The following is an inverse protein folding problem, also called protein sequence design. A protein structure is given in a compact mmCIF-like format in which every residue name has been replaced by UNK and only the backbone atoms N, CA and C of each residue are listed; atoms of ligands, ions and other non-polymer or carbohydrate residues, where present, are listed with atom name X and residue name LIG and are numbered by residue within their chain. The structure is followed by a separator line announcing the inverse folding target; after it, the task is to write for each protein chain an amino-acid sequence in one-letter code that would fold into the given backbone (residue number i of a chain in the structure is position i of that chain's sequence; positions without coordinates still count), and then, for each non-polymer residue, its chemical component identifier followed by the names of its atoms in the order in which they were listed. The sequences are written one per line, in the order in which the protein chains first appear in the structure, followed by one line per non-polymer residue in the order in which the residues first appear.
data_IF_438867610490
#
_entry.id   IF_438867610490
#
_cell.length_a   1.000
_cell.length_b   1.000
_cell.length_c   1.000
_cell.angle_alpha   90.00
_cell.angle_beta   90.00
_cell.angle_gamma   90.00
#
_symmetry.space_group_name_H-M   'P 1'
#
loop_
_entity.id
_entity.type
_entity.pdbx_description
1 polymer ?
#
# COMPACT_ATOMS: atom_id res chain seq x y z
N UNK A 1 -32.54 -19.93 20.77
CA UNK A 1 -31.93 -18.89 21.01
C UNK A 1 -31.42 -18.10 19.43
N UNK A 2 -30.99 -18.76 18.54
CA UNK A 2 -30.35 -18.68 17.27
C UNK A 2 -31.24 -17.55 16.42
N UNK A 3 -32.92 -17.76 16.30
CA UNK A 3 -33.58 -16.94 15.69
C UNK A 3 -33.73 -15.47 16.23
N UNK A 4 -33.52 -15.29 17.38
CA UNK A 4 -33.71 -13.54 17.98
C UNK A 4 -32.42 -13.34 17.56
N UNK A 5 -31.00 -14.08 17.96
CA UNK A 5 -30.07 -13.29 17.10
C UNK A 5 -30.26 -12.84 15.87
N UNK A 6 -30.87 -13.14 15.09
CA UNK A 6 -30.93 -13.42 13.53
C UNK A 6 -31.91 -12.19 13.56
N UNK A 7 -32.20 -11.90 13.96
CA UNK A 7 -33.96 -10.97 14.09
C UNK A 7 -33.08 -9.71 14.87
N UNK A 8 -32.45 -9.73 15.59
CA UNK A 8 -31.75 -8.52 16.44
C UNK A 8 -30.17 -8.32 14.91
N UNK A 9 -29.66 -8.93 14.72
CA UNK A 9 -28.54 -8.40 13.25
C UNK A 9 -29.23 -7.93 12.45
N UNK A 10 -30.10 -8.30 11.76
CA UNK A 10 -30.79 -8.16 11.02
C UNK A 10 -31.70 -6.59 11.74
N UNK A 11 -32.39 -6.64 12.48
CA UNK A 11 -32.92 -4.87 12.69
C UNK A 11 -31.55 -4.22 13.06
N UNK A 12 -30.66 -4.05 13.61
CA UNK A 12 -29.67 -3.54 13.83
C UNK A 12 -28.94 -2.86 12.67
N UNK A 13 -28.40 -4.31 11.55
CA UNK A 13 -28.05 -3.32 10.45
C UNK A 13 -28.73 -2.55 9.33
N UNK A 14 -30.64 -3.03 9.74
CA UNK A 14 -31.11 -1.96 8.70
C UNK A 14 -31.36 -0.93 9.59
N UNK A 15 -30.86 -0.75 10.90
CA UNK A 15 -30.97 0.80 11.39
C UNK A 15 -30.17 1.66 11.46
N UNK A 16 -29.01 0.72 11.24
CA UNK A 16 -27.49 1.43 10.93
C UNK A 16 -27.51 2.00 9.45
N UNK A 17 -28.31 0.87 8.60
CA UNK A 17 -28.53 1.80 7.34
C UNK A 17 -29.79 2.71 6.90
N UNK A 18 -30.63 3.22 8.26
CA UNK A 18 -31.17 4.26 8.25
C UNK A 18 -30.12 5.78 7.77
N UNK A 19 -30.54 6.34 6.61
CA UNK A 19 -30.11 7.76 6.71
C UNK A 19 -30.29 9.01 7.79
N UNK A 20 -29.08 9.01 8.37
CA UNK A 20 -29.38 9.95 9.31
C UNK A 20 -30.15 11.54 8.66
N UNK A 21 -31.34 11.93 9.56
CA UNK A 21 -32.00 13.27 8.41
C UNK A 21 -31.11 14.19 8.79
N UNK A 22 -30.05 14.31 9.82
CA UNK A 22 -29.18 15.78 10.57
C UNK A 22 -27.70 15.58 9.56
N UNK A 23 -27.12 14.50 9.14
CA UNK A 23 -26.77 14.62 7.90
C UNK A 23 -26.58 14.32 6.76
N UNK A 24 -26.67 15.77 5.86
CA UNK A 24 -26.67 15.42 4.20
C UNK A 24 -26.49 14.58 3.30
N UNK A 25 -25.35 13.79 3.67
CA UNK A 25 -24.41 12.50 3.13
C UNK A 25 -25.00 11.09 3.42
N UNK A 26 -25.65 10.69 2.27
CA UNK A 26 -26.08 9.27 2.69
C UNK A 26 -24.92 8.23 3.50
N UNK A 27 -25.51 7.29 4.27
CA UNK A 27 -24.49 7.01 5.37
C UNK A 27 -23.35 5.85 4.25
N UNK A 28 -24.03 5.94 2.84
CA UNK A 28 -23.13 4.81 2.34
C UNK A 28 -21.74 5.45 1.25
N UNK A 29 -21.62 6.56 1.85
CA UNK A 29 -20.15 7.48 1.48
C UNK A 29 -19.53 8.65 2.09
N UNK A 30 -19.19 7.73 3.50
CA UNK A 30 -18.61 7.89 4.80
C UNK A 30 -17.02 6.93 4.37
N UNK A 31 -15.98 7.40 4.38
CA UNK A 31 -15.05 6.59 3.32
C UNK A 31 -14.49 5.25 4.80
N UNK A 32 -14.95 5.43 6.20
CA UNK A 32 -14.83 4.33 6.71
C UNK A 32 -16.07 3.38 6.42
N UNK A 33 -17.32 3.60 5.38
CA UNK A 33 -18.25 2.76 5.25
C UNK A 33 -17.81 2.12 3.70
N UNK A 34 -17.13 2.57 2.68
CA UNK A 34 -16.38 2.55 1.80
C UNK A 34 -15.34 1.54 1.63
N UNK A 35 -14.45 1.63 2.93
CA UNK A 35 -13.02 1.16 3.26
C UNK A 35 -14.02 0.00 3.32
N UNK A 36 -15.02 -0.41 4.88
CA UNK A 36 -15.61 -1.84 5.13
C UNK A 36 -16.23 -2.31 4.10
N UNK A 37 -17.03 -1.87 3.12
CA UNK A 37 -17.78 -2.37 2.50
C UNK A 37 -17.47 -2.51 0.72
N UNK A 38 -15.83 -2.48 0.26
CA UNK A 38 -15.77 -2.36 -0.94
C UNK A 38 -16.27 -3.18 -2.13
N UNK A 39 -16.69 -4.73 -1.55
CA UNK A 39 -17.26 -5.06 -3.12
C UNK A 39 -18.50 -4.78 -2.94
N UNK A 40 -19.64 -3.96 -2.34
CA UNK A 40 -20.84 -3.28 -2.61
C UNK A 40 -20.84 -2.08 -3.08
N UNK A 41 -19.81 -1.30 -2.68
CA UNK A 41 -19.61 0.46 -3.42
C UNK A 41 -18.96 0.02 -4.61
N UNK A 42 -17.90 -0.39 -5.24
CA UNK A 42 -17.24 -0.14 -5.70
C UNK A 42 -16.53 -2.00 -6.54
N UNK A 43 -17.30 -2.61 -6.50
CA UNK A 43 -17.22 -4.01 -7.16
C UNK A 43 -16.35 -4.76 -6.90
N UNK A 44 -16.26 -6.28 -7.58
CA UNK A 44 -14.85 -6.91 -7.49
C UNK A 44 -13.68 -6.17 -7.03
N UNK A 45 -12.84 -6.79 -6.67
CA UNK A 45 -11.48 -5.81 -5.65
C UNK A 45 -10.24 -5.62 -6.49
N UNK A 46 -10.52 -5.86 -7.80
CA UNK A 46 -9.50 -5.57 -8.84
C UNK A 46 -9.53 -4.67 -10.10
N UNK A 47 -10.45 -3.59 -9.75
CA UNK A 47 -10.80 -1.98 -10.35
C UNK A 47 -9.65 -1.54 -10.82
N UNK A 48 -8.52 -1.69 -10.60
CA UNK A 48 -6.78 -0.51 -10.26
C UNK A 48 -7.39 0.09 -11.53
N UNK A 49 -7.67 1.24 -11.93
CA UNK A 49 -7.98 2.15 -13.18
C UNK A 49 -7.03 1.98 -13.85
N UNK A 50 -6.88 1.28 -15.20
CA UNK A 50 -4.87 0.92 -16.14
C UNK A 50 -4.87 2.63 -16.13
N UNK A 51 -3.41 2.99 -15.11
CA UNK A 51 -3.24 4.23 -15.70
C UNK A 51 -2.20 4.34 -16.75
N UNK A 52 -2.63 5.14 -18.19
CA UNK A 52 -1.72 4.84 -19.43
C UNK A 52 -0.23 5.14 -18.71
N UNK A 53 1.05 4.24 -19.08
CA UNK A 53 2.31 4.69 -18.88
C UNK A 53 2.65 5.99 -19.52
N UNK A 54 2.42 6.44 -20.27
CA UNK A 54 2.95 7.52 -21.16
C UNK A 54 2.85 9.08 -20.02
N UNK A 55 1.02 8.88 -19.37
CA UNK A 55 0.61 10.11 -18.41
C UNK A 55 1.32 10.35 -17.21
N UNK A 56 1.91 8.61 -16.55
CA UNK A 56 2.64 8.50 -15.38
C UNK A 56 3.90 8.97 -15.89
N UNK A 57 4.78 8.76 -17.13
CA UNK A 57 6.21 8.97 -17.47
C UNK A 57 5.99 10.85 -17.77
N UNK A 58 4.92 11.76 -18.41
CA UNK A 58 4.83 13.02 -18.02
C UNK A 58 4.57 13.59 -17.07
N UNK A 59 3.97 12.96 -15.82
CA UNK A 59 3.67 13.45 -14.47
C UNK A 59 5.09 13.34 -13.69
N UNK A 60 5.66 12.45 -14.01
CA UNK A 60 7.41 12.42 -13.53
C UNK A 60 8.47 13.38 -13.66
N UNK A 61 8.06 13.31 -15.25
CA UNK A 61 9.30 14.37 -15.70
C UNK A 61 8.43 16.04 -15.60
N UNK A 62 7.47 16.16 -15.14
CA UNK A 62 6.44 17.78 -14.31
C UNK A 62 7.29 18.17 -13.09
N UNK A 63 6.71 17.23 -12.29
CA UNK A 63 6.90 16.85 -10.67
C UNK A 63 8.12 16.68 -10.58
N UNK A 64 8.57 15.84 -11.01
CA UNK A 64 10.57 15.73 -10.89
C UNK A 64 11.47 15.92 -12.40
N UNK A 65 11.98 16.79 -12.62
CA UNK A 65 12.58 17.56 -13.38
C UNK A 65 13.78 16.52 -13.59
N UNK A 66 14.56 16.71 -12.14
CA UNK A 66 15.39 16.52 -11.62
C UNK A 66 15.85 14.64 -11.08
N UNK A 67 15.34 14.18 -11.02
CA UNK A 67 14.85 12.66 -11.05
C UNK A 67 16.47 11.90 -10.17
N UNK A 68 17.35 12.71 -10.30
CA UNK A 68 18.43 11.96 -9.89
C UNK A 68 18.87 13.40 -8.58
N UNK A 69 18.07 14.17 -8.64
CA UNK A 69 17.88 14.87 -6.79
C UNK A 69 17.15 14.18 -5.63
N UNK A 70 16.38 13.42 -6.26
CA UNK A 70 15.43 12.47 -5.87
C UNK A 70 16.41 11.30 -4.93
N UNK A 71 17.19 10.77 -5.84
CA UNK A 71 18.29 10.15 -5.24
C UNK A 71 19.24 10.20 -4.42
N UNK A 72 19.56 11.88 -4.32
CA UNK A 72 20.55 12.75 -3.52
C UNK A 72 19.90 12.45 -1.82
N UNK A 73 18.83 12.26 -1.50
CA UNK A 73 18.36 12.80 -0.37
C UNK A 73 18.33 10.53 0.31
N UNK A 74 18.80 9.99 -0.96
CA UNK A 74 18.96 8.29 -0.48
C UNK A 74 20.28 8.41 -0.07
N UNK A 75 20.56 8.07 1.53
CA UNK A 75 22.00 7.71 2.26
C UNK A 75 22.90 7.01 1.08
N UNK A 76 24.32 7.24 1.00
CA UNK A 76 24.60 6.27 0.26
C UNK A 76 24.82 4.72 0.84
N UNK A 77 25.10 4.91 2.10
CA UNK A 77 24.51 3.28 2.60
C UNK A 77 23.87 2.41 2.60
N UNK A 78 22.65 3.11 2.21
CA UNK A 78 21.58 2.34 2.01
C UNK A 78 21.03 1.94 0.42
N UNK A 79 22.30 2.63 -0.26
CA UNK A 79 22.03 1.57 -1.50
C UNK A 79 22.76 0.56 -1.70
N UNK A 80 24.28 0.85 -1.06
CA UNK A 80 25.38 -0.05 -1.09
C UNK A 80 24.79 -1.41 0.08
N UNK A 81 23.67 -1.08 0.77
CA UNK A 81 22.91 -2.91 1.25
C UNK A 81 21.65 -3.28 0.78
N UNK A 82 20.37 -2.23 -0.38
CA UNK A 82 19.73 -2.28 -1.31
C UNK A 82 20.68 -3.29 -2.24
N UNK A 83 21.79 -3.13 -2.92
CA UNK A 83 22.40 -3.70 -3.78
C UNK A 83 22.63 -5.05 -3.42
N UNK A 84 23.60 -5.14 -2.11
CA UNK A 84 24.08 -6.13 -1.49
C UNK A 84 22.72 -7.73 -1.18
N UNK A 85 21.71 -6.76 -0.71
CA UNK A 85 20.43 -7.51 -0.40
C UNK A 85 20.05 -8.05 -1.92
N UNK A 86 19.86 -6.71 -3.23
CA UNK A 86 18.99 -7.82 -4.34
C UNK A 86 19.87 -8.83 -5.21
N UNK A 87 21.77 -8.18 -5.02
CA UNK A 87 22.37 -9.93 -5.35
C UNK A 87 21.91 -11.04 -5.05
N UNK A 88 21.77 -10.87 -3.77
CA UNK A 88 21.31 -12.33 -2.67
C UNK A 88 20.38 -12.69 -2.72
N UNK A 89 19.29 -11.80 -3.05
CA UNK A 89 17.71 -12.34 -3.37
C UNK A 89 17.53 -12.73 -5.52
N UNK A 90 19.03 -12.64 -5.63
CA UNK A 90 18.70 -12.62 -7.20
C UNK A 90 17.97 -11.92 -8.22
N UNK A 91 17.97 -10.71 -7.74
CA UNK A 91 16.72 -9.51 -8.21
C UNK A 91 17.80 -8.69 -9.13
N UNK A 92 17.34 -8.32 -10.21
CA UNK A 92 17.65 -7.67 -11.12
C UNK A 92 17.20 -6.31 -11.81
N UNK A 93 17.79 -5.10 -11.41
CA UNK A 93 17.06 -4.03 -11.81
C UNK A 93 16.22 -3.73 -13.29
N UNK A 94 16.51 -4.65 -14.24
CA UNK A 94 16.07 -4.70 -15.49
C UNK A 94 14.96 -5.52 -15.49
N UNK A 95 14.78 -6.15 -14.61
CA UNK A 95 13.55 -7.31 -14.51
C UNK A 95 12.40 -6.82 -13.40
N UNK A 96 13.03 -5.48 -12.96
CA UNK A 96 11.84 -4.58 -11.82
C UNK A 96 10.66 -4.44 -12.77
N UNK A 97 9.55 -4.65 -12.78
CA UNK A 97 8.32 -4.00 -13.62
C UNK A 97 7.81 -3.37 -12.53
N UNK A 98 6.82 -2.38 -12.93
CA UNK A 98 6.26 -1.50 -11.93
C UNK A 98 4.81 -2.63 -11.06
N UNK A 99 4.68 -3.81 -11.73
CA UNK A 99 3.64 -5.09 -11.53
C UNK A 99 4.73 -6.00 -10.34
N UNK A 100 5.36 -6.17 -10.35
CA UNK A 100 6.54 -7.15 -9.23
C UNK A 100 7.20 -6.45 -8.48
N UNK A 101 7.24 -4.70 -8.51
CA UNK A 101 7.72 -3.53 -7.86
C UNK A 101 7.81 -4.11 -6.01
N UNK A 102 6.70 -4.29 -6.05
CA UNK A 102 5.76 -4.15 -4.90
C UNK A 102 6.39 -5.28 -4.10
N UNK A 103 6.60 -6.65 -4.60
CA UNK A 103 6.72 -8.12 -4.20
C UNK A 103 8.25 -8.26 -4.00
N UNK A 104 9.07 -7.55 -4.99
CA UNK A 104 10.61 -7.55 -4.60
C UNK A 104 11.00 -6.73 -3.57
N UNK A 105 10.03 -5.41 -3.27
CA UNK A 105 10.57 -4.30 -2.09
C UNK A 105 9.72 -5.17 -0.80
N UNK A 106 9.25 -6.11 -1.01
CA UNK A 106 8.39 -6.97 0.30
C UNK A 106 9.60 -7.75 0.47
N UNK A 107 10.25 -8.29 -0.32
CA UNK A 107 11.10 -9.47 -0.06
C UNK A 107 12.50 -9.23 0.50
N UNK A 108 12.69 -7.99 -0.34
CA UNK A 108 13.89 -7.00 0.46
C UNK A 108 13.33 -6.63 1.82
N UNK A 109 12.30 -6.07 2.02
CA UNK A 109 12.12 -5.84 3.64
C UNK A 109 12.92 -7.21 4.78
N UNK A 110 12.23 -7.65 3.99
CA UNK A 110 12.12 -9.46 5.05
C UNK A 110 13.39 -9.35 5.07
N UNK A 111 14.50 -9.54 4.11
CA UNK A 111 15.96 -9.74 4.13
C UNK A 111 16.62 -8.73 5.11
N UNK A 112 15.94 -7.54 5.00
CA UNK A 112 17.13 -6.82 5.62
C UNK A 112 16.72 -6.99 7.28
N UNK A 113 15.22 -7.20 7.83
CA UNK A 113 14.89 -7.28 8.80
C UNK A 113 15.25 -8.57 9.67
N UNK A 114 15.58 -9.52 8.77
CA UNK A 114 16.29 -10.90 9.18
C UNK A 114 17.45 -10.77 9.53
N UNK A 115 18.69 -9.94 8.56
CA UNK A 115 20.00 -9.29 8.81
C UNK A 115 19.74 -9.10 10.36
N UNK A 116 21.11 -9.98 10.88
CA UNK A 116 21.95 -9.42 11.99
C UNK A 116 22.93 -8.39 11.87
N UNK A 117 21.81 -6.98 12.39
CA UNK A 117 23.05 -5.81 12.04
C UNK A 117 24.04 -5.53 13.28
N UNK A 118 24.01 -6.55 14.46
CA UNK A 118 25.50 -6.80 15.34
C UNK A 118 26.28 -6.28 14.98
N UNK A 119 26.89 -5.14 15.35
CA UNK A 119 28.54 -4.47 15.14
C UNK A 119 28.59 -3.78 14.03
N UNK A 120 27.07 -3.36 13.57
CA UNK A 120 27.39 -2.17 12.10
C UNK A 120 26.63 -1.62 12.77
N UNK A 121 26.74 0.04 12.07
CA UNK A 121 26.07 1.22 12.95
C UNK A 121 24.67 1.78 12.44
N UNK A 122 24.28 0.69 12.17
CA UNK A 122 22.52 0.09 12.17
C UNK A 122 21.90 -0.74 13.47
N UNK A 123 22.95 -0.98 14.22
CA UNK A 123 22.64 -1.48 14.93
C UNK A 123 21.74 -0.75 16.25
N UNK A 124 20.24 -1.35 16.08
CA UNK A 124 19.39 -0.81 17.23
C UNK A 124 18.16 0.05 16.32
N UNK A 125 18.22 0.21 14.56
CA UNK A 125 17.18 0.66 14.19
C UNK A 125 16.20 -0.26 13.72
N UNK A 126 14.93 0.30 14.22
CA UNK A 126 13.87 0.04 13.71
C UNK A 126 13.06 0.34 12.18
N UNK A 127 13.37 -0.62 11.52
CA UNK A 127 13.19 -0.58 10.09
C UNK A 127 11.14 -1.14 10.02
N UNK A 128 10.61 0.89 9.80
CA UNK A 128 9.08 0.36 9.54
C UNK A 128 8.42 -0.08 8.76
#
# INVERSE_FOLDING_TARGET
MQTHLNKFSKQYNTYRRQKDPQTVLPSGTSADFCYQNPQEMFGETDQLIPVPSDEIDKQFAEKYPDIQSLFSYTPSWLSIIADATMITLNLHHDRLKFVNINQAFSLMKHALIAQDWSGTPFEGLEFI
#
